data_IF_932259674639
#
_entry.id   IF_932259674639
#
_cell.length_a   1.000
_cell.length_b   1.000
_cell.length_c   1.000
_cell.angle_alpha   90.00
_cell.angle_beta   90.00
_cell.angle_gamma   90.00
#
_symmetry.space_group_name_H-M   'P 1'
#
loop_
_entity.id
_entity.type
_entity.pdbx_description
1 polymer ?
#
# COMPACT_ATOMS: atom_id res chain seq x y z
N UNK A 1 14.57 6.28 -11.48
CA UNK A 1 13.85 6.96 -10.89
C UNK A 1 14.68 8.64 -10.76
N UNK A 2 13.81 9.58 -10.95
CA UNK A 2 14.34 10.94 -11.02
C UNK A 2 12.88 12.05 -9.94
N UNK A 3 13.85 12.87 -9.81
CA UNK A 3 13.33 13.48 -9.10
C UNK A 3 12.90 15.13 -10.81
N UNK A 4 11.79 15.80 -10.03
CA UNK A 4 11.53 16.75 -11.53
C UNK A 4 11.70 18.17 -10.88
N UNK A 5 12.29 18.75 -11.31
CA UNK A 5 12.87 20.43 -10.74
C UNK A 5 12.58 21.25 -12.39
N UNK A 6 12.21 22.72 -12.01
CA UNK A 6 12.32 23.51 -12.88
C UNK A 6 13.80 24.21 -13.46
N UNK A 7 14.25 24.76 -14.66
CA UNK A 7 15.44 25.26 -14.86
C UNK A 7 15.92 25.92 -13.61
N UNK A 8 15.43 26.85 -12.30
CA UNK A 8 16.28 27.71 -11.72
C UNK A 8 16.40 26.38 -10.29
N UNK A 9 16.19 25.01 -10.47
CA UNK A 9 16.02 24.15 -9.26
C UNK A 9 15.40 24.23 -8.10
N UNK A 10 14.00 24.80 -8.50
CA UNK A 10 13.22 24.99 -7.76
C UNK A 10 12.19 23.40 -7.74
N UNK A 11 11.99 22.89 -6.96
CA UNK A 11 10.48 21.53 -6.78
C UNK A 11 9.57 21.82 -7.32
N UNK A 12 9.45 21.38 -8.85
CA UNK A 12 8.10 21.46 -9.19
C UNK A 12 6.68 21.10 -8.36
N UNK A 13 5.61 21.44 -8.41
CA UNK A 13 4.47 21.89 -7.31
C UNK A 13 4.15 19.74 -7.25
N UNK A 14 4.17 19.38 -8.23
CA UNK A 14 3.86 17.50 -7.94
C UNK A 14 5.19 16.77 -7.65
N UNK A 15 6.20 17.33 -7.45
CA UNK A 15 7.54 16.28 -7.37
C UNK A 15 7.34 16.68 -4.92
N UNK A 16 6.58 15.34 -5.03
CA UNK A 16 6.34 15.11 -3.79
C UNK A 16 7.64 14.18 -3.15
N UNK A 17 8.46 13.85 -3.81
CA UNK A 17 9.40 13.27 -3.17
C UNK A 17 10.86 13.97 -2.14
N UNK A 18 10.56 15.36 -2.80
CA UNK A 18 11.41 16.42 -2.53
C UNK A 18 11.03 16.52 -0.90
N UNK A 19 9.97 16.99 -0.41
CA UNK A 19 9.41 17.23 1.19
C UNK A 19 9.46 16.03 1.95
N UNK A 20 9.21 14.99 1.02
CA UNK A 20 9.17 13.26 1.89
C UNK A 20 11.34 13.37 2.14
N UNK A 21 11.94 13.57 1.57
CA UNK A 21 12.96 13.77 1.18
C UNK A 21 13.52 14.84 3.12
N UNK A 22 12.98 15.69 3.30
CA UNK A 22 13.28 16.85 3.95
C UNK A 22 12.66 16.38 5.77
N UNK A 23 11.29 15.50 5.64
CA UNK A 23 10.97 15.12 7.11
C UNK A 23 11.92 13.59 7.29
N UNK A 24 12.62 12.79 6.16
CA UNK A 24 13.48 11.44 6.23
C UNK A 24 14.39 11.98 6.95
N UNK A 25 15.36 13.54 6.27
CA UNK A 25 16.62 14.10 6.54
C UNK A 25 16.54 14.49 8.28
N UNK A 26 15.61 14.88 8.58
CA UNK A 26 15.16 15.65 9.68
C UNK A 26 16.36 14.43 11.00
N UNK A 27 17.22 14.94 11.90
CA UNK A 27 17.84 13.97 12.52
C UNK A 27 16.79 13.22 13.44
N UNK A 28 16.07 14.03 14.20
CA UNK A 28 14.70 12.66 15.17
C UNK A 28 14.36 11.48 13.92
N UNK A 29 13.80 11.63 12.39
CA UNK A 29 13.38 10.57 11.95
C UNK A 29 14.51 9.97 11.71
N UNK A 30 15.48 10.36 11.07
CA UNK A 30 16.91 9.76 11.00
C UNK A 30 17.18 8.90 11.97
N UNK A 31 17.58 9.03 13.46
CA UNK A 31 17.36 8.24 14.51
C UNK A 31 16.89 7.35 15.13
N UNK A 32 15.41 7.40 14.48
CA UNK A 32 14.41 6.19 14.93
C UNK A 32 14.43 5.28 13.54
N UNK A 33 15.32 5.43 12.45
CA UNK A 33 15.14 4.55 11.48
C UNK A 33 13.71 3.92 10.69
N UNK A 34 12.97 5.00 10.23
CA UNK A 34 11.80 4.18 10.01
C UNK A 34 11.85 3.39 8.61
N UNK A 35 11.17 2.13 9.20
CA UNK A 35 11.20 0.90 8.12
C UNK A 35 9.32 0.92 7.76
N UNK A 36 9.33 0.85 6.43
CA UNK A 36 8.46 0.72 5.65
C UNK A 36 8.30 -0.60 5.01
N UNK A 37 7.23 -1.46 4.95
CA UNK A 37 6.81 -2.89 4.24
C UNK A 37 5.44 -2.29 3.35
N UNK A 38 5.35 -2.04 2.15
CA UNK A 38 4.00 -1.33 1.65
C UNK A 38 3.31 -2.77 0.52
N UNK A 39 2.26 -3.01 0.93
CA UNK A 39 1.22 -3.88 0.15
C UNK A 39 0.27 -3.26 -0.61
N UNK A 40 1.46 -3.53 -1.91
CA UNK A 40 0.36 -2.63 -3.27
C UNK A 40 -0.54 -3.75 -3.93
N UNK A 41 -1.58 -3.37 -3.53
CA UNK A 41 -2.63 -4.20 -4.71
C UNK A 41 -2.77 -3.41 -5.73
N UNK A 42 -3.85 -3.78 -6.84
CA UNK A 42 -3.76 -3.38 -8.17
C UNK A 42 -4.87 -4.65 -8.57
N UNK A 43 -5.10 -4.18 -9.98
CA UNK A 43 -6.62 -4.92 -11.12
C UNK A 43 -6.03 -5.15 -12.23
N UNK A 44 -5.86 -6.49 -12.57
CA UNK A 44 -5.86 -5.95 -14.56
C UNK A 44 -7.07 -5.89 -14.88
N UNK A 45 -7.11 -5.39 -16.35
CA UNK A 45 -8.38 -4.94 -16.81
C UNK A 45 -7.89 -5.12 -18.52
N UNK A 46 -8.83 -5.81 -19.18
CA UNK A 46 -8.95 -6.02 -20.11
C UNK A 46 -8.90 -4.83 -21.68
N UNK A 47 -7.61 -4.41 -22.24
CA UNK A 47 -7.57 -3.37 -23.03
C UNK A 47 -8.77 -2.08 -23.34
N UNK A 48 -9.59 -3.24 -24.39
CA UNK A 48 -10.94 -2.70 -25.09
C UNK A 48 -11.95 -2.21 -24.85
N UNK A 49 -12.36 -3.19 -23.69
CA UNK A 49 -12.96 -2.67 -22.88
C UNK A 49 -12.95 -2.12 -21.26
N UNK A 50 -12.09 -2.30 -20.56
CA UNK A 50 -11.88 -1.74 -19.23
C UNK A 50 -12.38 -2.63 -18.38
N UNK A 51 -12.30 -3.93 -18.53
CA UNK A 51 -13.43 -4.74 -17.81
C UNK A 51 -12.50 -5.90 -16.82
N UNK A 52 -12.57 -6.35 -16.05
CA UNK A 52 -11.40 -7.44 -15.00
C UNK A 52 -10.94 -8.49 -15.97
N UNK A 53 -9.77 -8.71 -15.86
CA UNK A 53 -8.89 -9.68 -16.93
C UNK A 53 -9.69 -11.05 -16.45
N UNK A 54 -10.13 -11.79 -17.66
CA UNK A 54 -10.45 -13.40 -17.38
C UNK A 54 -12.40 -12.88 -16.81
N UNK A 55 -13.15 -11.82 -16.81
CA UNK A 55 -14.44 -11.55 -16.70
C UNK A 55 -15.29 -12.02 -17.93
N UNK A 56 -16.11 -12.27 -17.89
CA UNK A 56 -16.89 -12.92 -19.42
C UNK A 56 -17.51 -10.94 -19.49
N UNK A 57 -17.64 -10.77 -20.66
CA UNK A 57 -17.96 -9.37 -21.03
C UNK A 57 -19.07 -9.07 -20.81
N UNK A 58 -19.52 -7.89 -20.07
CA UNK A 58 -21.01 -7.87 -19.68
C UNK A 58 -21.25 -8.35 -18.68
N UNK A 59 -20.36 -9.38 -18.23
CA UNK A 59 -21.12 -10.47 -17.15
C UNK A 59 -19.81 -10.26 -15.70
N UNK A 60 -20.81 -11.27 -14.99
CA UNK A 60 -19.42 -11.81 -13.49
C UNK A 60 -18.94 -12.60 -13.69
N UNK A 61 -17.69 -13.54 -12.86
CA UNK A 61 -17.48 -14.59 -12.55
C UNK A 61 -18.45 -14.78 -11.24
N UNK A 62 -17.65 -16.54 -11.02
CA UNK A 62 -18.52 -16.56 -9.65
C UNK A 62 -18.28 -15.77 -8.42
N UNK A 63 -19.18 -16.34 -7.54
CA UNK A 63 -18.62 -15.10 -6.07
C UNK A 63 -17.28 -14.91 -5.72
N UNK A 64 -16.89 -14.32 -5.09
CA UNK A 64 -15.26 -13.86 -3.92
C UNK A 64 -15.24 -15.03 -3.41
N UNK A 65 -13.91 -15.99 -3.16
CA UNK A 65 -13.54 -17.08 -2.45
C UNK A 65 -12.80 -17.97 -2.89
N UNK A 66 -12.68 -18.36 -3.56
CA UNK A 66 -11.66 -19.43 -4.31
C UNK A 66 -10.26 -19.07 -4.75
N UNK A 67 -10.77 -17.18 -5.34
CA UNK A 67 -9.52 -16.75 -6.04
C UNK A 67 -8.53 -16.43 -4.98
N UNK A 68 -8.26 -15.66 -4.05
CA UNK A 68 -7.09 -15.54 -3.14
C UNK A 68 -6.17 -16.86 -2.63
N UNK A 69 -5.24 -16.16 -3.48
CA UNK A 69 -4.14 -17.32 -3.06
C UNK A 69 -4.97 -18.49 -4.18
N UNK A 70 -5.04 -18.59 -4.69
CA UNK A 70 -5.98 -19.66 -6.01
C UNK A 70 -5.18 -19.86 -7.16
N UNK A 71 -5.45 -21.24 -7.32
CA UNK A 71 -4.80 -22.25 -8.29
C UNK A 71 -5.64 -22.71 -9.75
N UNK A 72 -5.44 -22.45 -10.40
CA UNK A 72 -6.10 -22.93 -11.50
C UNK A 72 -6.44 -21.77 -12.90
N UNK A 73 -6.52 -23.03 -14.07
CA UNK A 73 -7.07 -21.36 -15.23
C UNK A 73 -8.41 -20.45 -14.51
N UNK A 74 -9.18 -21.12 -13.92
CA UNK A 74 -10.46 -20.50 -13.68
C UNK A 74 -10.77 -19.63 -12.03
N UNK A 75 -9.41 -19.51 -11.45
CA UNK A 75 -8.92 -18.92 -10.49
C UNK A 75 -8.09 -17.98 -10.44
N UNK A 76 -6.68 -18.12 -11.05
CA UNK A 76 -5.63 -17.65 -11.24
C UNK A 76 -5.25 -16.80 -12.55
N UNK A 77 -6.17 -15.37 -12.72
CA UNK A 77 -5.96 -14.56 -13.83
C UNK A 77 -5.15 -13.94 -14.39
N UNK A 78 -4.17 -14.16 -15.07
CA UNK A 78 -2.57 -12.93 -15.35
C UNK A 78 -1.35 -13.29 -14.08
N UNK A 79 -1.44 -14.42 -13.74
CA UNK A 79 -0.13 -15.12 -12.99
C UNK A 79 1.13 -15.09 -13.85
N UNK A 80 1.09 -15.05 -15.05
CA UNK A 80 2.37 -14.51 -15.86
C UNK A 80 2.83 -13.35 -15.92
N UNK A 81 1.91 -12.28 -15.91
CA UNK A 81 2.15 -10.83 -15.45
C UNK A 81 2.81 -10.71 -14.01
N UNK A 82 2.28 -11.52 -13.30
CA UNK A 82 2.94 -11.18 -11.99
C UNK A 82 3.53 -11.65 -11.72
N UNK A 83 4.33 -13.35 -12.02
CA UNK A 83 5.62 -14.03 -11.91
C UNK A 83 7.09 -13.20 -12.77
N UNK A 84 6.39 -12.57 -13.77
CA UNK A 84 7.25 -11.63 -14.33
C UNK A 84 7.55 -10.51 -13.91
N UNK A 85 6.75 -9.96 -13.09
CA UNK A 85 7.06 -8.71 -12.50
C UNK A 85 8.32 -8.45 -11.59
N UNK A 86 7.66 -9.88 -10.42
CA UNK A 86 8.39 -10.60 -9.33
C UNK A 86 9.80 -10.42 -9.85
N UNK A 87 9.95 -11.42 -10.66
CA UNK A 87 11.52 -11.76 -11.00
C UNK A 87 12.06 -10.55 -11.67
N UNK A 88 11.55 -9.67 -12.81
CA UNK A 88 12.32 -7.88 -12.69
C UNK A 88 12.28 -7.36 -11.49
N UNK A 89 11.30 -7.35 -10.98
CA UNK A 89 11.72 -6.15 -9.55
C UNK A 89 12.92 -7.29 -8.82
N UNK A 90 13.26 -8.17 -8.34
CA UNK A 90 14.63 -8.97 -8.04
C UNK A 90 15.42 -8.65 -8.71
N UNK A 91 15.61 -9.05 -10.17
CA UNK A 91 16.70 -8.80 -11.19
C UNK A 91 16.98 -7.67 -11.09
N UNK A 92 16.18 -5.83 -10.86
CA UNK A 92 16.42 -4.71 -10.30
C UNK A 92 16.87 -4.33 -8.99
N UNK A 93 17.01 -5.02 -8.58
CA UNK A 93 17.44 -4.85 -6.92
C UNK A 93 16.29 -4.44 -6.66
N UNK A 94 14.68 -3.89 -6.69
CA UNK A 94 13.71 -3.82 -5.76
C UNK A 94 13.43 -5.08 -4.52
N UNK A 95 13.51 -4.43 -3.42
CA UNK A 95 13.14 -5.00 -1.97
C UNK A 95 11.87 -5.62 -2.08
N UNK A 96 11.40 -6.43 -3.10
CA UNK A 96 10.22 -7.04 -3.25
C UNK A 96 9.93 -8.53 -2.52
N UNK A 97 9.20 -8.47 -1.33
CA UNK A 97 9.10 -9.30 -0.16
C UNK A 97 8.03 -10.67 -0.34
N UNK A 98 7.69 -10.37 -1.32
CA UNK A 98 6.52 -11.45 -1.84
C UNK A 98 5.36 -10.66 -2.57
N UNK A 99 4.44 -11.64 -3.05
CA UNK A 99 2.87 -11.53 -3.88
C UNK A 99 2.32 -12.92 -3.47
N UNK A 100 1.37 -12.30 -4.38
CA UNK A 100 -0.01 -13.22 -3.92
C UNK A 100 -1.44 -12.57 -4.76
N UNK A 101 -2.33 -14.17 -5.28
CA UNK A 101 -3.46 -13.45 -6.09
C UNK A 101 -4.43 -12.76 -4.73
N UNK A 102 -5.27 -11.30 -4.98
CA UNK A 102 -6.25 -11.03 -3.98
C UNK A 102 -7.68 -11.85 -4.06
N UNK A 103 -8.61 -10.96 -3.06
CA UNK A 103 -10.38 -11.32 -3.01
C UNK A 103 -10.51 -11.36 -4.59
N UNK A 104 -10.61 -10.23 -5.00
CA UNK A 104 -11.47 -10.29 -6.24
C UNK A 104 -10.14 -10.59 -7.56
N UNK A 105 -11.22 -11.39 -8.50
CA UNK A 105 -10.59 -12.07 -9.40
C UNK A 105 -10.29 -11.35 -10.26
N UNK A 106 -8.42 -11.38 -10.74
CA UNK A 106 -8.03 -10.79 -11.79
C UNK A 106 -7.27 -8.99 -10.89
N UNK A 107 -7.67 -9.07 -9.46
CA UNK A 107 -6.60 -8.75 -8.27
C UNK A 107 -5.49 -9.63 -8.07
N UNK A 108 -4.20 -9.02 -8.17
CA UNK A 108 -2.99 -9.23 -7.25
C UNK A 108 -2.67 -8.11 -6.18
N UNK A 109 -1.63 -8.97 -5.51
CA UNK A 109 -0.49 -8.06 -4.87
C UNK A 109 0.75 -8.12 -4.81
N UNK A 110 1.66 -7.34 -4.45
CA UNK A 110 2.73 -7.46 -4.57
C UNK A 110 2.95 -6.95 -3.05
N UNK A 111 4.48 -7.32 -2.38
CA UNK A 111 4.62 -6.50 -1.04
C UNK A 111 6.18 -6.30 -1.51
N UNK A 112 6.78 -4.67 -1.33
CA UNK A 112 8.09 -4.04 -1.02
C UNK A 112 8.85 -3.70 0.54
N UNK A 113 9.55 -4.17 0.33
CA UNK A 113 10.29 -4.09 2.15
C UNK A 113 10.81 -5.19 2.81
N UNK A 114 10.88 -4.93 3.73
CA UNK A 114 11.47 -3.47 4.74
C UNK A 114 12.09 -2.57 3.96
N UNK A 115 11.97 -1.48 3.84
CA UNK A 115 12.71 -0.33 3.34
C UNK A 115 12.54 1.13 4.27
N UNK A 116 13.54 1.62 4.62
CA UNK A 116 14.37 2.72 4.98
C UNK A 116 13.60 4.34 4.49
N UNK A 117 12.56 4.48 5.21
CA UNK A 117 12.74 5.93 4.74
C UNK A 117 11.89 6.48 3.45
N UNK A 118 12.71 7.38 2.62
CA UNK A 118 12.81 7.84 0.93
C UNK A 118 12.90 6.67 0.11
N UNK A 119 14.14 5.35 0.47
CA UNK A 119 13.99 4.17 -0.56
C UNK A 119 12.42 3.57 -0.50
N UNK A 120 11.57 3.83 0.32
CA UNK A 120 9.95 3.02 0.56
C UNK A 120 9.67 3.32 -0.73
N UNK A 121 9.38 4.96 -1.17
CA UNK A 121 8.46 5.46 -2.07
C UNK A 121 9.52 5.11 -3.46
N UNK A 122 10.83 5.68 -3.46
CA UNK A 122 11.91 5.45 -4.45
C UNK A 122 11.38 3.65 -5.08
N UNK A 123 11.42 2.76 -4.43
CA UNK A 123 11.19 1.45 -4.79
C UNK A 123 10.18 0.97 -5.04
N UNK A 124 9.09 1.61 -4.41
CA UNK A 124 7.34 1.52 -4.84
C UNK A 124 6.94 1.83 -6.47
N UNK A 125 7.61 2.79 -6.72
CA UNK A 125 7.18 3.49 -7.57
C UNK A 125 8.43 3.26 -8.90
N UNK A 126 9.48 2.52 -8.69
CA UNK A 126 9.66 1.58 -9.90
C UNK A 126 8.87 0.15 -9.95
N UNK A 127 8.56 -0.23 -8.77
CA UNK A 127 8.22 -1.84 -8.80
C UNK A 127 6.68 -1.50 -9.58
N UNK A 128 5.65 0.12 -9.25
CA UNK A 128 4.49 0.28 -10.35
C UNK A 128 5.10 0.22 -11.23
N UNK A 129 6.23 1.03 -12.16
CA UNK A 129 6.71 1.26 -13.29
C UNK A 129 7.01 -0.42 -14.51
N UNK A 130 8.00 -0.67 -13.53
CA UNK A 130 8.27 -2.36 -13.89
C UNK A 130 6.72 -2.92 -14.34
N UNK A 131 5.71 -2.87 -13.42
CA UNK A 131 4.39 -3.99 -13.50
C UNK A 131 3.77 -3.09 -14.78
N UNK A 132 3.75 -1.81 -15.06
CA UNK A 132 2.45 -1.61 -15.92
C UNK A 132 3.58 -1.45 -17.63
N UNK A 133 4.73 -1.34 -17.44
CA UNK A 133 5.68 -2.15 -18.39
C UNK A 133 5.77 -3.39 -19.15
N UNK A 134 5.15 -4.01 -17.74
CA UNK A 134 4.85 -6.25 -18.72
C UNK A 134 3.49 -5.97 -18.91
N UNK A 135 2.39 -5.30 -18.35
CA UNK A 135 1.17 -5.19 -18.73
C UNK A 135 0.99 -4.98 -19.81
N UNK A 136 1.99 -3.85 -20.28
CA UNK A 136 1.99 -2.58 -21.27
C UNK A 136 2.31 -4.56 -22.58
N UNK A 137 3.37 -4.84 -22.07
CA UNK A 137 4.01 -6.50 -23.27
C UNK A 137 2.73 -7.48 -23.39
N UNK A 138 2.10 -7.51 -22.41
CA UNK A 138 0.63 -8.31 -22.15
C UNK A 138 -0.45 -7.78 -23.14
N UNK A 139 -0.39 -6.60 -23.23
CA UNK A 139 -1.91 -6.08 -23.85
C UNK A 139 -2.80 -6.00 -22.72
N UNK A 140 -2.44 -5.37 -21.73
CA UNK A 140 -3.72 -5.56 -20.17
C UNK A 140 -3.17 -4.50 -20.12
N UNK A 141 -4.54 -3.66 -19.28
CA UNK A 141 -4.41 -2.74 -18.59
C UNK A 141 -4.35 -2.72 -17.05
N UNK A 142 -3.44 -1.67 -16.75
CA UNK A 142 -3.27 -1.80 -15.07
C UNK A 142 -4.05 -1.09 -14.37
N UNK A 143 -4.90 -0.88 -13.33
CA UNK A 143 -5.61 -0.38 -12.66
C UNK A 143 -4.89 -0.09 -11.10
N UNK A 144 -5.20 1.19 -10.94
CA UNK A 144 -4.78 1.76 -9.21
C UNK A 144 -6.12 2.38 -8.40
N UNK A 145 -6.95 2.24 -9.06
CA UNK A 145 -8.18 2.68 -8.89
C UNK A 145 -8.64 1.62 -7.54
N UNK A 146 -9.16 2.48 -6.41
CA UNK A 146 -9.21 1.94 -5.54
C UNK A 146 -10.66 1.01 -5.03
N UNK A 147 -11.46 1.19 -5.88
CA UNK A 147 -12.26 0.32 -5.75
C UNK A 147 -13.10 0.17 -7.78
N UNK A 148 -12.36 -0.79 -8.63
CA UNK A 148 -12.76 -0.75 -9.64
C UNK A 148 -13.97 -1.07 -10.14
N UNK A 149 -14.36 -2.28 -10.05
CA UNK A 149 -15.89 -2.63 -9.29
C UNK A 149 -16.77 -2.46 -8.29
N UNK A 150 -17.75 -1.31 -8.61
CA UNK A 150 -19.07 -1.33 -7.62
C UNK A 150 -19.26 -2.66 -7.07
N UNK A 151 -19.74 -2.57 -5.84
CA UNK A 151 -20.74 -3.85 -5.64
C UNK A 151 -19.98 -4.63 -4.93
N UNK A 152 -20.30 -5.76 -4.32
CA UNK A 152 -19.75 -6.78 -3.93
C UNK A 152 -18.03 -7.73 -4.08
N UNK A 153 -17.79 -6.53 -4.82
CA UNK A 153 -15.88 -7.19 -4.64
C UNK A 153 -15.27 -6.32 -3.78
N UNK A 154 -14.19 -6.96 -3.54
CA UNK A 154 -13.08 -5.93 -2.86
C UNK A 154 -12.96 -4.92 -3.42
N UNK A 155 -12.01 -4.15 -2.58
CA UNK A 155 -11.82 -2.83 -3.31
C UNK A 155 -9.55 -3.53 -3.04
N UNK A 156 -9.35 -1.84 -3.80
CA UNK A 156 -7.72 -2.35 -3.63
C UNK A 156 -6.72 -1.30 -3.48
N UNK A 157 -6.19 -1.77 -1.77
CA UNK A 157 -5.37 -0.91 -0.85
C UNK A 157 -3.76 -0.92 -1.29
N UNK A 158 -3.03 -0.40 -0.21
CA UNK A 158 -1.72 -0.10 -0.08
C UNK A 158 -1.49 -0.09 0.88
N UNK A 159 -1.71 -1.58 1.88
CA UNK A 159 -1.74 -1.24 3.18
C UNK A 159 0.40 -0.87 3.40
N UNK A 160 0.16 -0.56 4.49
CA UNK A 160 1.59 0.20 5.36
C UNK A 160 2.01 -0.15 6.05
N UNK A 161 2.55 -0.85 6.03
CA UNK A 161 3.37 -1.53 7.49
C UNK A 161 4.51 -0.35 8.10
N UNK A 162 4.63 -0.36 8.79
CA UNK A 162 5.39 0.65 9.52
C UNK A 162 5.78 0.06 10.82
N UNK A 163 7.00 0.56 11.18
CA UNK A 163 8.12 0.59 12.88
C UNK A 163 9.20 1.31 12.54
N UNK A 164 9.56 1.97 14.17
CA UNK A 164 10.87 2.66 14.07
C UNK A 164 11.59 1.49 14.75
N UNK A 165 12.61 2.29 14.71
CA UNK A 165 13.69 1.52 15.87
C UNK A 165 13.32 1.25 17.62
N UNK A 166 12.76 1.82 18.11
CA UNK A 166 12.20 2.36 19.22
C UNK A 166 11.08 1.15 19.19
N UNK A 167 10.32 0.85 18.34
CA UNK A 167 8.99 0.05 18.22
C UNK A 167 9.66 -1.37 18.04
N UNK A 168 10.91 -1.78 17.29
CA UNK A 168 11.08 -2.90 17.22
C UNK A 168 12.22 -3.48 18.18
N UNK A 169 12.66 -2.42 19.09
CA UNK A 169 13.04 -3.56 20.43
C UNK A 169 12.07 -3.73 21.20
N UNK A 170 12.89 -3.78 22.36
CA UNK A 170 11.90 -4.40 23.91
C UNK A 170 10.87 -3.23 24.09
N UNK A 171 9.67 -3.68 24.64
CA UNK A 171 8.83 -2.57 25.39
C UNK A 171 8.01 -2.08 24.22
N UNK A 172 8.81 -1.98 22.47
CA UNK A 172 8.05 -1.45 21.64
C UNK A 172 6.94 -1.47 21.12
N UNK A 173 5.76 -2.26 21.98
CA UNK A 173 4.14 -2.14 21.92
C UNK A 173 4.09 -1.23 22.40
N UNK A 174 4.42 -0.55 23.22
CA UNK A 174 3.90 0.92 24.27
C UNK A 174 3.87 2.18 23.37
N UNK A 175 5.21 2.17 22.43
CA UNK A 175 5.76 3.07 21.10
C UNK A 175 4.81 2.71 20.22
N UNK A 176 4.44 1.69 19.77
CA UNK A 176 3.23 1.74 18.63
C UNK A 176 1.95 1.97 19.62
N UNK A 177 1.54 1.79 20.23
CA UNK A 177 0.48 2.05 20.85
C UNK A 177 0.21 3.98 20.89
N UNK A 178 1.60 4.55 21.37
CA UNK A 178 1.29 5.55 21.50
C UNK A 178 1.31 6.14 19.69
N UNK A 179 2.30 5.09 18.55
CA UNK A 179 1.76 6.19 17.87
C UNK A 179 0.24 5.64 17.23
N UNK A 180 -0.30 4.92 17.82
CA UNK A 180 -1.47 4.76 17.00
C UNK A 180 -2.24 6.18 17.22
N UNK A 181 -2.35 6.48 18.42
CA UNK A 181 -2.79 7.57 19.01
C UNK A 181 -2.91 8.38 18.24
N UNK A 182 -1.62 9.12 18.09
CA UNK A 182 -1.11 9.99 17.18
C UNK A 182 -1.82 9.93 15.81
N UNK A 183 -1.70 8.90 15.27
CA UNK A 183 -2.25 8.64 13.78
C UNK A 183 -3.77 8.77 14.11
N UNK A 184 -4.58 8.55 14.91
CA UNK A 184 -6.06 8.78 15.30
C UNK A 184 -6.11 10.26 15.52
N UNK A 185 -5.64 11.00 15.84
CA UNK A 185 -5.80 12.58 16.12
C UNK A 185 -5.87 13.08 14.76
N UNK A 186 -5.17 12.77 13.85
CA UNK A 186 -4.67 13.00 12.57
C UNK A 186 -5.20 12.37 11.57
N UNK A 187 -6.65 11.85 11.77
CA UNK A 187 -7.31 10.76 10.99
C UNK A 187 -7.83 11.48 9.48
N UNK A 188 -8.41 12.67 9.80
CA UNK A 188 -8.88 13.37 8.97
C UNK A 188 -7.58 13.89 7.65
N UNK A 189 -7.01 14.55 8.45
CA UNK A 189 -5.58 14.79 7.37
C UNK A 189 -4.97 13.48 6.52
N UNK A 190 -4.98 12.71 7.25
CA UNK A 190 -4.05 11.30 6.68
C UNK A 190 -5.30 10.79 5.76
N UNK A 191 -6.70 10.80 5.77
CA UNK A 191 -7.39 10.53 5.06
C UNK A 191 -7.49 11.11 3.26
N UNK A 192 -7.45 12.97 3.86
CA UNK A 192 -7.62 13.42 2.77
C UNK A 192 -5.81 13.49 1.63
N UNK A 193 -4.66 12.61 2.19
CA UNK A 193 -3.73 12.21 1.91
C UNK A 193 -3.55 10.91 0.77
N UNK A 194 -4.55 9.87 1.73
CA UNK A 194 -4.11 8.30 1.34
C UNK A 194 -4.84 7.86 -0.14
N UNK A 195 -5.26 8.78 -1.07
CA UNK A 195 -5.11 8.42 -2.57
C UNK A 195 -7.41 8.90 -2.34
N UNK A 196 -7.20 9.26 -4.04
CA UNK A 196 -8.32 10.01 -4.31
C UNK A 196 -9.60 8.77 -4.24
N UNK A 197 -10.67 8.53 -4.37
CA UNK A 197 -11.84 7.65 -4.39
C UNK A 197 -11.99 6.83 -3.23
N UNK A 198 -11.17 6.95 -2.68
CA UNK A 198 -11.28 5.45 -1.27
C UNK A 198 -12.56 5.92 -0.74
N UNK A 199 -13.17 6.85 -0.71
CA UNK A 199 -14.66 6.66 0.08
C UNK A 199 -15.20 5.29 -0.49
N UNK A 200 -14.97 5.31 -1.73
CA UNK A 200 -15.54 4.21 -2.20
C UNK A 200 -15.08 3.06 -2.00
N UNK A 201 -13.74 2.87 -1.30
CA UNK A 201 -13.50 1.31 -1.00
C UNK A 201 -13.70 1.49 0.24
N UNK A 202 -13.27 2.30 1.71
CA UNK A 202 -13.87 2.62 3.27
C UNK A 202 -14.62 2.19 3.62
N UNK A 203 -15.77 1.34 3.48
CA UNK A 203 -16.88 1.42 3.64
C UNK A 203 -17.52 0.89 5.11
N UNK A 204 -16.08 0.23 5.86
CA UNK A 204 -16.49 -0.80 6.81
C UNK A 204 -17.01 -2.42 6.46
N UNK A 205 -16.59 -2.51 5.30
CA UNK A 205 -17.03 -3.91 4.27
C UNK A 205 -15.71 -4.21 3.64
N UNK A 206 -15.41 -5.84 3.57
CA UNK A 206 -15.00 -6.16 2.78
C UNK A 206 -13.28 -5.92 3.00
N UNK A 207 -13.41 -5.99 3.99
CA UNK A 207 -11.72 -5.97 5.04
C UNK A 207 -11.22 -4.78 5.20
N UNK A 208 -11.84 -4.02 5.04
CA UNK A 208 -11.89 -2.28 5.80
C UNK A 208 -12.63 -1.84 6.64
N UNK A 209 -12.04 -0.88 6.88
CA UNK A 209 -12.96 0.19 8.24
C UNK A 209 -13.40 1.26 7.80
N UNK A 210 -14.66 1.34 8.27
CA UNK A 210 -15.50 2.90 7.49
C UNK A 210 -14.36 4.39 7.84
N UNK A 211 -14.48 5.12 6.46
CA UNK A 211 -13.68 6.45 6.54
C UNK A 211 -13.76 7.62 6.96
N UNK A 212 -14.85 7.26 8.15
CA UNK A 212 -15.05 9.07 9.02
C UNK A 212 -14.57 8.22 10.65
N UNK A 213 -14.24 6.96 10.74
CA UNK A 213 -13.66 6.59 11.82
C UNK A 213 -12.66 5.83 11.64
N UNK A 214 -11.58 6.25 13.00
CA UNK A 214 -10.52 5.43 13.57
C UNK A 214 -10.86 4.94 14.34
N UNK A 215 -10.05 3.44 13.92
CA UNK A 215 -10.00 1.72 14.82
C UNK A 215 -9.14 1.67 14.68
N UNK A 216 -8.68 0.66 15.62
CA UNK A 216 -7.36 -0.25 15.89
C UNK A 216 -7.42 -1.62 16.80
N UNK A 217 -6.90 -2.30 16.53
CA UNK A 217 -7.52 -3.65 16.74
C UNK A 217 -6.39 -4.58 16.38
N UNK A 218 -6.27 -6.10 17.02
CA UNK A 218 -5.09 -7.23 17.49
C UNK A 218 -6.01 -7.96 16.18
N UNK A 219 -4.66 -8.22 15.22
CA UNK A 219 -5.61 -9.39 14.22
C UNK A 219 -7.02 -8.69 13.60
N UNK A 220 -7.22 -7.82 14.22
CA UNK A 220 -8.59 -7.02 13.58
C UNK A 220 -8.87 -6.26 11.99
N UNK A 221 -8.78 -6.89 10.89
CA UNK A 221 -8.80 -7.14 9.38
C UNK A 221 -9.94 -5.52 9.49
N UNK A 222 -11.09 -5.50 9.85
CA UNK A 222 -11.92 -4.69 10.52
C UNK A 222 -11.66 -3.28 10.22
N UNK A 223 -10.60 -2.99 11.01
CA UNK A 223 -9.71 -1.87 11.78
C UNK A 223 -9.17 -0.72 10.59
N UNK A 224 -8.72 0.33 10.74
CA UNK A 224 -8.21 1.35 10.37
C UNK A 224 -6.73 0.86 10.09
N UNK A 225 -6.28 0.80 11.79
CA UNK A 225 -4.88 0.10 12.03
C UNK A 225 -5.15 -1.33 12.58
N UNK A 226 -4.11 -2.20 11.89
CA UNK A 226 -3.81 -3.65 12.38
C UNK A 226 -2.68 -3.89 13.34
N UNK A 227 -2.61 -4.38 14.65
CA UNK A 227 -0.97 -4.81 14.85
C UNK A 227 -1.26 -6.89 15.04
N UNK A 228 -0.10 -7.07 14.33
CA UNK A 228 -0.21 -9.02 14.35
C UNK A 228 -0.29 -9.36 15.24
N UNK A 229 -0.82 -10.46 15.38
CA UNK A 229 -0.74 -11.27 16.90
C UNK A 229 0.90 -11.66 17.32
N UNK A 230 1.65 -11.61 16.14
CA UNK A 230 2.91 -11.97 16.61
C UNK A 230 4.24 -11.17 17.23
N UNK A 231 3.48 -9.47 16.65
CA UNK A 231 3.79 -8.09 17.36
C UNK A 231 3.25 -7.99 18.69
N UNK A 232 1.82 -8.26 19.29
CA UNK A 232 1.52 -8.19 20.14
C UNK A 232 2.16 -9.22 21.26
N UNK A 233 2.37 -10.41 20.62
CA UNK A 233 2.71 -11.32 21.69
C UNK A 233 4.43 -11.54 22.47
N UNK A 234 5.14 -11.04 21.36
CA UNK A 234 6.18 -10.55 21.28
C UNK A 234 6.47 -9.16 22.11
N UNK A 235 6.19 -8.50 22.01
CA UNK A 235 5.80 -6.77 23.04
C UNK A 235 6.77 -5.96 21.90
N UNK A 236 6.98 -6.33 20.89
CA UNK A 236 7.78 -5.35 19.79
C UNK A 236 7.33 -5.83 18.21
N UNK A 237 7.63 -5.06 17.11
CA UNK A 237 7.25 -5.29 16.36
C UNK A 237 6.97 -4.24 15.62
N UNK A 238 5.90 -4.26 14.51
CA UNK A 238 5.39 -3.20 13.24
C UNK A 238 3.67 -3.23 13.46
N UNK A 239 3.02 -2.20 13.15
CA UNK A 239 1.94 -1.98 12.97
C UNK A 239 1.25 -1.73 11.24
N UNK A 240 0.24 -2.26 10.83
CA UNK A 240 -0.39 -2.36 9.51
C UNK A 240 -1.40 -0.87 9.68
N UNK A 241 -1.15 0.32 8.40
CA UNK A 241 -2.28 0.96 8.21
C UNK A 241 -2.46 0.70 6.98
N UNK A 242 -3.75 0.52 7.25
CA UNK A 242 -4.94 -0.36 6.04
C UNK A 242 -5.53 0.49 5.72
N UNK A 243 -5.61 2.07 5.63
CA UNK A 243 -6.44 3.07 5.11
C UNK A 243 -5.63 3.70 3.71
N UNK A 244 -5.04 3.53 3.56
CA UNK A 244 -4.26 3.95 2.30
C UNK A 244 -4.48 2.78 1.13
N UNK A 245 -5.32 3.95 -0.01
CA UNK A 245 -5.63 3.59 -0.74
C UNK A 245 -4.87 3.07 -1.99
N UNK A 246 -4.78 1.92 -3.60
CA UNK A 246 -4.07 1.36 -3.90
C UNK A 246 -3.02 2.45 -4.81
N UNK A 247 -3.97 3.80 -5.35
CA UNK A 247 -3.24 5.08 -5.72
C UNK A 247 -2.78 5.56 -5.02
N UNK A 248 -2.43 5.66 -3.52
CA UNK A 248 -1.68 6.24 -3.00
C UNK A 248 -0.26 6.63 -3.18
N UNK A 249 0.15 7.91 -3.19
CA UNK A 249 1.69 8.60 -3.29
C UNK A 249 2.59 7.94 -2.41
N UNK A 250 3.31 7.21 -2.31
CA UNK A 250 4.09 6.50 -1.25
C UNK A 250 5.17 7.29 -0.96
N UNK A 251 5.48 8.44 -1.29
CA UNK A 251 6.40 9.80 -0.73
C UNK A 251 5.17 10.44 0.31
N UNK A 252 4.17 11.07 0.06
CA UNK A 252 2.86 11.64 0.91
C UNK A 252 2.45 10.15 1.85
N UNK A 253 2.71 9.05 1.70
CA UNK A 253 1.79 8.43 2.87
C UNK A 253 3.24 8.26 3.54
N UNK A 254 3.85 7.30 3.36
CA UNK A 254 5.06 7.35 3.89
C UNK A 254 5.71 8.27 4.88
N UNK A 255 6.36 9.71 4.63
CA UNK A 255 6.15 10.71 5.33
C UNK A 255 5.75 10.98 6.00
N UNK A 256 4.46 11.63 6.43
CA UNK A 256 3.17 11.56 6.71
C UNK A 256 3.14 10.66 8.04
N UNK A 257 3.29 9.51 7.93
CA UNK A 257 3.23 8.29 8.97
C UNK A 257 4.66 8.91 9.94
N UNK A 258 5.70 9.11 9.23
CA UNK A 258 7.01 9.72 9.99
C UNK A 258 6.70 10.89 10.88
N UNK A 259 6.38 11.52 10.03
CA UNK A 259 6.07 13.48 10.64
C UNK A 259 4.70 13.24 11.86
N UNK A 260 4.01 12.60 11.99
CA UNK A 260 2.76 12.21 12.46
C UNK A 260 3.40 11.61 13.78
N UNK A 261 4.24 10.13 13.41
CA UNK A 261 4.57 9.70 14.54
C UNK A 261 5.58 9.94 15.65
N UNK A 262 6.81 11.04 14.69
CA UNK A 262 7.74 11.50 15.10
C UNK A 262 8.01 12.49 15.68
N UNK A 263 7.73 13.47 14.71
CA UNK A 263 7.71 14.93 14.80
C UNK A 263 6.70 15.62 15.34
N UNK A 264 5.31 15.40 15.10
CA UNK A 264 4.18 15.66 15.62
C UNK A 264 3.76 16.16 17.20
N UNK A 265 3.65 16.85 17.73
CA UNK A 265 3.39 17.27 18.78
C UNK A 265 1.75 17.29 19.25
N UNK A 266 0.74 16.51 19.76
CA UNK A 266 -0.49 16.83 19.72
C UNK A 266 -0.65 18.63 20.76
#
# INVERSE_FOLDING_TARGET
MCDAYTPAGEPIPTNKRFNAAKVFGHPDVVAEEPWYGIEQEYTLLQKDINWPLGWPVGGYPGPQGPYYCGVGADKALGRDIVNSHYKACLYAGINISGINGEVMPGQWEFQVGPCVGIASGDQLWMARYILERITEIAGVVLSFDPKPIKGDWNGAGAHANYSTKSMRNDGGIDVIKKAIEKLGKRHGEHIAAYGEGNERRLTGRHETADINTFSWGVANRGASIRVGRDTEKEGKGYFEDRRPASNMDPYVVTSMIAETTILWKP
#
